data_IF_458230095133
#
_entry.id   IF_458230095133
#
_cell.length_a   1.000
_cell.length_b   1.000
_cell.length_c   1.000
_cell.angle_alpha   90.00
_cell.angle_beta   90.00
_cell.angle_gamma   90.00
#
_symmetry.space_group_name_H-M   'P 1'
#
loop_
_entity.id
_entity.type
_entity.pdbx_description
1 polymer ?
#
# COMPACT_ATOMS: atom_id res chain seq x y z
N UNK A 1 7.08 -2.45 3.51
CA UNK A 1 7.10 -0.80 3.16
C UNK A 1 8.55 -0.48 3.54
N UNK A 2 8.97 -0.23 2.32
CA UNK A 2 10.19 0.18 2.70
C UNK A 2 9.99 1.84 2.51
N UNK A 3 11.14 2.69 2.21
CA UNK A 3 11.00 4.02 2.05
C UNK A 3 10.61 4.33 0.47
N UNK A 4 10.20 5.73 0.42
CA UNK A 4 9.69 5.59 -1.08
C UNK A 4 8.51 4.82 -1.41
N UNK A 5 7.91 3.73 -0.92
CA UNK A 5 6.92 2.88 -1.44
C UNK A 5 5.53 3.82 -0.82
N UNK A 6 4.67 3.63 -2.41
CA UNK A 6 3.54 3.91 -2.27
C UNK A 6 2.85 2.80 -1.36
N UNK A 7 1.86 2.88 -0.36
CA UNK A 7 1.13 2.20 0.14
C UNK A 7 -0.07 2.42 -0.07
N UNK A 8 -0.92 1.11 0.46
CA UNK A 8 -2.32 1.12 1.12
C UNK A 8 -2.42 1.18 3.02
N UNK A 9 -3.08 2.27 3.53
CA UNK A 9 -3.20 1.83 4.59
C UNK A 9 -4.77 2.09 5.22
N UNK A 10 -5.09 1.81 6.57
CA UNK A 10 -6.64 2.02 6.67
C UNK A 10 -6.20 2.61 8.42
N UNK A 11 -7.20 3.17 8.77
CA UNK A 11 -7.26 3.90 10.21
C UNK A 11 -8.27 3.67 10.97
N UNK A 12 -8.13 3.92 12.11
CA UNK A 12 -9.75 3.96 13.11
C UNK A 12 -9.70 2.81 13.45
N UNK A 13 -10.93 1.78 13.63
CA UNK A 13 -11.38 0.74 13.91
C UNK A 13 -10.70 -0.45 13.10
N UNK A 14 -11.00 0.01 11.81
CA UNK A 14 -10.20 -1.09 10.72
C UNK A 14 -9.14 -1.34 10.81
N UNK A 15 -8.14 -0.24 11.17
CA UNK A 15 -6.96 -0.60 11.91
C UNK A 15 -6.59 -2.14 12.48
N UNK A 16 -7.43 -2.59 13.05
CA UNK A 16 -7.52 -3.56 13.85
C UNK A 16 -8.41 -4.97 14.10
N UNK A 17 -8.44 -4.90 12.57
CA UNK A 17 -9.16 -5.89 11.48
C UNK A 17 -8.41 -6.87 10.85
N UNK A 18 -7.36 -7.31 11.94
CA UNK A 18 -5.98 -8.13 11.63
C UNK A 18 -5.44 -8.82 12.71
N UNK A 19 -5.41 -10.54 12.57
CA UNK A 19 -4.93 -11.14 13.37
C UNK A 19 -3.49 -10.46 14.20
N UNK A 20 -2.58 -9.75 13.87
CA UNK A 20 -1.59 -8.98 14.06
C UNK A 20 -2.15 -7.73 15.32
N UNK A 21 -3.09 -7.21 15.13
CA UNK A 21 -3.74 -6.05 15.40
C UNK A 21 -4.75 -6.05 16.49
N UNK A 22 -5.24 -7.46 16.34
CA UNK A 22 -6.63 -7.64 17.05
C UNK A 22 -6.61 -6.96 18.83
N UNK A 23 -7.64 -6.52 19.61
CA UNK A 23 -7.17 -6.22 20.48
C UNK A 23 -6.43 -5.22 20.79
N UNK A 24 -5.44 -4.45 20.08
CA UNK A 24 -4.17 -3.84 20.07
C UNK A 24 -4.66 -2.50 19.92
N UNK A 25 -4.30 -1.50 20.91
CA UNK A 25 -4.30 -0.04 20.70
C UNK A 25 -3.42 1.00 19.61
N UNK A 26 -3.54 0.06 18.01
CA UNK A 26 -3.87 0.41 17.19
C UNK A 26 -4.75 1.03 16.13
N UNK A 27 -4.61 2.22 15.63
CA UNK A 27 -5.26 3.54 14.56
C UNK A 27 -5.07 3.80 13.37
N UNK A 28 -3.68 3.58 12.99
CA UNK A 28 -2.85 2.96 11.45
C UNK A 28 -2.40 1.57 11.26
N UNK A 29 -2.61 0.91 10.07
CA UNK A 29 -1.77 0.15 9.72
C UNK A 29 -1.45 0.39 7.94
N UNK A 30 -0.25 -0.32 7.24
CA UNK A 30 0.21 -0.24 6.20
C UNK A 30 -0.84 -1.57 5.68
N UNK A 31 -1.87 -1.78 4.74
CA UNK A 31 -2.41 -2.92 4.47
C UNK A 31 -1.72 -3.36 3.28
N UNK A 32 -1.32 -2.57 2.52
CA UNK A 32 -0.66 -3.19 1.52
C UNK A 32 0.47 -2.18 0.48
N UNK A 33 1.45 -2.63 0.14
CA UNK A 33 2.48 -2.59 -0.58
C UNK A 33 1.74 -1.96 -2.15
N UNK A 34 1.33 -0.87 -2.87
CA UNK A 34 0.85 -0.55 -4.37
C UNK A 34 1.74 -1.13 -5.35
N UNK A 35 1.07 -1.80 -6.06
CA UNK A 35 2.58 -2.19 -7.47
C UNK A 35 2.24 -1.57 -8.48
N UNK A 36 0.26 -1.41 -9.34
CA UNK A 36 -0.74 -0.40 -9.86
C UNK A 36 -1.02 0.13 -9.47
N UNK A 37 -1.44 1.68 -9.65
CA UNK A 37 -2.78 2.17 -9.52
C UNK A 37 -3.13 2.62 -11.01
N UNK A 38 -4.18 2.16 -11.25
CA UNK A 38 -4.96 2.86 -12.50
C UNK A 38 -6.20 3.45 -12.34
N UNK A 39 -6.56 4.84 -13.06
CA UNK A 39 -7.92 5.62 -13.55
C UNK A 39 -8.05 5.68 -14.49
N UNK A 40 -9.36 5.20 -14.71
CA UNK A 40 -10.33 4.98 -16.41
C UNK A 40 -9.04 4.68 -17.13
N UNK A 41 -8.48 3.74 -17.04
CA UNK A 41 -7.65 3.23 -18.46
C UNK A 41 -6.23 3.73 -18.21
N UNK A 42 -6.38 4.94 -17.64
CA UNK A 42 -4.93 5.59 -17.09
C UNK A 42 -4.02 5.00 -16.09
N UNK A 43 -2.86 4.45 -16.68
CA UNK A 43 -2.00 3.87 -15.00
C UNK A 43 -1.42 5.29 -14.79
N UNK A 44 -1.55 5.49 -13.41
CA UNK A 44 -0.94 6.86 -12.69
C UNK A 44 0.28 6.87 -11.38
N UNK A 45 0.53 5.02 -11.41
CA UNK A 45 1.42 4.88 -10.91
C UNK A 45 1.78 3.40 -11.00
N UNK A 46 3.30 3.29 -11.65
CA UNK A 46 3.37 1.37 -11.27
C UNK A 46 4.89 1.98 -10.63
N UNK A 47 4.78 0.90 -9.75
CA UNK A 47 6.59 0.81 -8.80
C UNK A 47 7.19 0.14 -9.46
N UNK A 48 7.20 -0.68 -10.90
CA UNK A 48 7.87 -1.19 -11.76
C UNK A 48 8.01 -0.52 -13.32
N UNK A 49 7.34 0.37 -12.97
CA UNK A 49 7.59 1.45 -14.70
C UNK A 49 8.71 2.49 -14.41
N UNK A 50 9.50 2.21 -15.97
CA UNK A 50 10.84 2.95 -16.36
C UNK A 50 12.37 2.23 -15.55
N UNK A 51 11.72 1.83 -14.62
CA UNK A 51 13.29 0.53 -14.10
C UNK A 51 13.68 -0.60 -15.17
N UNK A 52 12.28 -0.54 -15.54
CA UNK A 52 12.11 -2.06 -16.22
C UNK A 52 12.97 -2.47 -17.83
N UNK A 53 13.80 -1.71 -18.00
CA UNK A 53 14.76 -2.14 -19.25
C UNK A 53 16.39 -1.20 -19.41
N UNK A 54 17.05 -1.66 -18.04
CA UNK A 54 18.00 -1.64 -18.80
C UNK A 54 18.93 -3.14 -19.19
N UNK A 55 19.05 -3.38 -20.12
CA UNK A 55 19.36 -4.51 -20.68
C UNK A 55 20.72 -3.53 -21.99
#
# INVERSE_FOLDING_TARGET
>A
AGMGEMVMFATGSSARQTTATEGKPVDAVVMAIVDTWEIVGKVVYDKYGEEAVSV
#
